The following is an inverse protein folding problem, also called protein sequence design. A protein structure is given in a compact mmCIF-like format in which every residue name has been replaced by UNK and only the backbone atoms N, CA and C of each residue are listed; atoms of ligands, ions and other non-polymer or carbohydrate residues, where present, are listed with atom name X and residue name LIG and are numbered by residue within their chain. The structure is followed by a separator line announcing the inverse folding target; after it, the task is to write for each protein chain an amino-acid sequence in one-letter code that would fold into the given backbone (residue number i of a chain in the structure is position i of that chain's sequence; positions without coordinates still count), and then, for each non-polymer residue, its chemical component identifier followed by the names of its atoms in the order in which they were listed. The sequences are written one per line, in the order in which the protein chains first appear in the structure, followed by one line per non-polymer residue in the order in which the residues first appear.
data_IF_072942258483
#
_entry.id   IF_072942258483
#
_cell.length_a   1.000
_cell.length_b   1.000
_cell.length_c   1.000
_cell.angle_alpha   90.00
_cell.angle_beta   90.00
_cell.angle_gamma   90.00
#
_symmetry.space_group_name_H-M   'P 1'
#
loop_
_entity.id
_entity.type
_entity.pdbx_description
1 polymer ?
#
# COMPACT_ATOMS: atom_id res chain seq x y z
N UNK A 1 -3.76 6.44 -14.10
CA UNK A 1 -4.62 5.83 -12.55
C UNK A 1 -2.85 5.71 -11.72
N UNK A 2 -3.05 6.04 -11.13
CA UNK A 2 -2.30 6.71 -9.79
C UNK A 2 -2.25 5.08 -9.35
N UNK A 3 -0.77 4.45 -8.72
CA UNK A 3 -0.19 3.25 -8.34
C UNK A 3 -0.01 4.02 -6.78
N UNK A 4 -0.09 2.71 -5.49
CA UNK A 4 -0.31 3.10 -4.63
C UNK A 4 0.29 1.93 -3.67
N UNK A 5 1.24 2.20 -2.85
CA UNK A 5 1.57 1.17 -1.75
C UNK A 5 1.62 1.43 -0.62
N UNK A 6 0.70 0.10 0.26
CA UNK A 6 -0.05 0.35 1.71
C UNK A 6 1.31 -0.40 2.91
N UNK A 7 1.65 0.18 3.60
CA UNK A 7 2.38 -0.33 4.88
C UNK A 7 1.71 0.00 6.35
N UNK A 8 1.13 -1.04 6.62
CA UNK A 8 0.27 -1.09 8.04
C UNK A 8 0.47 -2.84 8.60
N UNK A 9 0.87 -2.86 10.34
CA UNK A 9 0.39 -4.15 10.61
C UNK A 9 -0.20 -4.71 10.90
N UNK A 10 -1.44 -4.24 10.90
CA UNK A 10 -3.44 -4.31 11.23
C UNK A 10 -3.54 -4.78 10.31
N UNK A 11 -4.26 -5.56 9.74
CA UNK A 11 -4.84 -6.78 8.24
C UNK A 11 -5.99 -5.77 8.64
N UNK A 12 -6.62 -5.30 9.41
CA UNK A 12 -8.18 -4.75 8.99
C UNK A 12 -7.77 -3.41 8.39
N UNK A 13 -7.54 -2.91 9.18
CA UNK A 13 -6.81 -1.55 8.71
C UNK A 13 -6.37 -1.09 6.93
N UNK A 14 -5.58 -1.86 6.89
CA UNK A 14 -4.71 -2.27 5.29
C UNK A 14 -6.06 -2.38 4.58
N UNK A 15 -7.09 -3.52 4.81
CA UNK A 15 -8.28 -4.01 3.69
C UNK A 15 -9.06 -3.05 3.71
N UNK A 16 -9.22 -2.31 4.91
CA UNK A 16 -9.91 -1.08 4.56
C UNK A 16 -9.27 0.07 3.61
N UNK A 17 -8.43 0.85 4.05
CA UNK A 17 -7.46 1.54 3.04
C UNK A 17 -7.61 0.95 1.66
N UNK A 18 -7.37 0.15 1.29
CA UNK A 18 -6.99 -0.74 -0.02
C UNK A 18 -8.72 -0.59 -0.71
N UNK A 19 -9.53 -0.49 0.03
CA UNK A 19 -11.16 -0.72 -0.41
C UNK A 19 -11.48 0.36 -0.74
N UNK A 20 -11.34 1.24 0.17
CA UNK A 20 -11.11 2.98 0.04
C UNK A 20 -10.78 3.36 -1.35
N UNK A 21 -9.35 3.29 -1.46
CA UNK A 21 -8.54 3.78 -3.08
C UNK A 21 -8.65 3.03 -3.87
N UNK A 22 -9.42 1.67 -4.14
CA UNK A 22 -10.00 1.02 -4.94
C UNK A 22 -11.81 1.74 -5.60
N UNK A 23 -12.14 1.84 -4.91
CA UNK A 23 -13.50 2.02 -5.19
C UNK A 23 -13.14 4.37 -5.61
N UNK A 24 -12.22 4.53 -5.44
CA UNK A 24 -11.18 6.32 -5.91
C UNK A 24 -10.21 5.66 -7.15
N UNK A 25 -10.24 4.39 -7.70
CA UNK A 25 -9.67 4.20 -9.20
C UNK A 25 -8.12 4.31 -8.95
N UNK A 26 -7.95 4.37 -7.73
CA UNK A 26 -6.14 3.84 -7.61
C UNK A 26 -6.26 2.46 -7.80
N UNK A 27 -4.69 2.39 -8.38
CA UNK A 27 -4.15 0.81 -8.42
C UNK A 27 -3.28 0.57 -7.55
N UNK A 28 -3.49 -0.08 -6.40
CA UNK A 28 -2.66 -0.97 -5.06
C UNK A 28 -1.92 -1.78 -5.88
N UNK A 29 -0.01 -1.84 -5.66
CA UNK A 29 0.55 -2.19 -6.47
C UNK A 29 0.96 -3.06 -5.54
N UNK A 30 1.18 -3.69 -4.14
CA UNK A 30 1.66 -3.67 -3.18
C UNK A 30 1.31 -3.78 -1.70
N UNK A 31 1.55 -4.05 -0.65
CA UNK A 31 1.30 -4.03 0.34
C UNK A 31 2.01 -5.00 1.35
N UNK A 32 2.57 -4.50 2.38
CA UNK A 32 3.29 -4.92 3.88
C UNK A 32 3.18 -4.65 4.59
N UNK A 33 3.16 -5.58 5.56
CA UNK A 33 2.85 -5.52 7.12
C UNK A 33 4.73 -4.82 8.02
N UNK A 34 5.66 -4.42 7.49
CA UNK A 34 6.64 -3.55 8.24
C UNK A 34 7.34 -3.40 7.25
N UNK A 35 8.14 -2.57 7.64
CA UNK A 35 8.99 -1.21 6.74
C UNK A 35 10.11 -2.22 6.14
N UNK A 36 10.82 -3.43 6.50
CA UNK A 36 11.74 -4.07 5.93
C UNK A 36 11.37 -4.29 4.58
N UNK A 37 10.29 -5.77 4.80
CA UNK A 37 10.01 -6.22 3.60
C UNK A 37 9.27 -4.92 2.37
N UNK A 38 8.84 -3.76 3.03
CA UNK A 38 8.31 -2.68 2.22
C UNK A 38 8.84 -1.96 1.45
N UNK A 39 10.16 -2.16 1.84
CA UNK A 39 11.43 -1.09 0.92
C UNK A 39 12.05 -1.92 -0.06
N UNK A 40 11.78 -3.47 -0.25
CA UNK A 40 12.67 -4.21 -1.30
C UNK A 40 10.94 -3.73 -2.53
N UNK A 41 9.88 -4.43 -1.82
CA UNK A 41 8.59 -3.91 -2.73
C UNK A 41 8.44 -2.82 -3.00
N UNK A 42 8.53 -1.79 -2.59
CA UNK A 42 8.49 -0.64 -2.99
C UNK A 42 9.29 -0.64 -4.41
N UNK A 43 10.56 -0.73 -3.91
CA UNK A 43 11.50 -0.31 -5.30
C UNK A 43 10.85 -1.55 -6.49
N UNK A 44 10.68 -2.60 -6.01
CA UNK A 44 10.47 -3.34 -7.20
C UNK A 44 8.74 -3.16 -7.76
N UNK A 45 7.95 -2.78 -7.26
CA UNK A 45 7.00 -1.80 -7.44
C UNK A 45 6.58 -0.42 -8.18
N UNK A 46 7.66 0.04 -7.64
CA UNK A 46 7.53 1.99 -7.98
C UNK A 46 6.14 2.45 -7.77
N UNK A 47 5.81 2.53 -6.81
CA UNK A 47 4.31 3.17 -6.86
C UNK A 47 4.94 4.72 -6.37
N UNK A 48 3.58 5.72 -7.05
CA UNK A 48 3.63 6.98 -6.87
C UNK A 48 3.21 7.67 -5.83
N UNK A 49 2.68 6.95 -4.93
CA UNK A 49 2.34 7.09 -3.62
C UNK A 49 2.97 5.92 -2.62
N UNK A 50 3.62 6.12 -1.41
CA UNK A 50 3.61 5.21 -0.18
C UNK A 50 2.58 5.51 0.44
N UNK A 51 1.61 4.81 1.49
CA UNK A 51 1.41 5.29 2.75
C UNK A 51 1.53 4.10 3.51
N UNK A 52 2.02 4.62 4.70
CA UNK A 52 2.65 4.35 6.31
C UNK A 52 1.72 4.72 7.09
N UNK A 53 0.75 3.61 7.97
CA UNK A 53 -0.47 3.58 9.10
C UNK A 53 0.23 3.27 10.18
N UNK A 54 0.50 3.91 11.36
CA UNK A 54 1.02 3.33 12.66
C UNK A 54 0.00 3.25 13.29
#
# INVERSE_FOLDING_TARGET
MHSIFIVDDHPVIRLAVRMLLENQNYKIVGESDNGVDAMQMIRESNPDLVIDIF
#
